data_IF_708650906187
#
_entry.id   IF_708650906187
#
_cell.length_a   1.000
_cell.length_b   1.000
_cell.length_c   1.000
_cell.angle_alpha   90.00
_cell.angle_beta   90.00
_cell.angle_gamma   90.00
#
_symmetry.space_group_name_H-M   'P 1'
#
loop_
_entity.id
_entity.type
_entity.pdbx_description
1 polymer ?
#
# COMPACT_ATOMS: atom_id res chain seq x y z
N UNK A 1 -4.36 -6.31 29.17
CA UNK A 1 -4.33 -6.35 27.47
C UNK A 1 -5.28 -5.19 27.45
N UNK A 2 -4.88 -3.65 26.87
CA UNK A 2 -5.12 -2.57 26.28
C UNK A 2 -5.29 -3.24 24.85
N UNK A 3 -7.00 -3.15 24.56
CA UNK A 3 -6.76 -3.32 23.30
C UNK A 3 -6.46 -1.80 22.54
N UNK A 4 -4.75 -1.72 22.00
CA UNK A 4 -4.42 -1.00 20.86
C UNK A 4 -5.45 -0.61 20.08
N UNK A 5 -5.82 0.73 20.03
CA UNK A 5 -6.46 1.22 18.78
C UNK A 5 -5.76 0.92 17.48
N UNK A 6 -6.06 0.15 16.78
CA UNK A 6 -5.40 -0.53 15.45
C UNK A 6 -5.81 0.18 14.38
N UNK A 7 -6.71 1.14 14.32
CA UNK A 7 -7.66 1.97 13.21
C UNK A 7 -6.74 3.06 13.53
N UNK A 8 -6.42 3.84 12.27
CA UNK A 8 -5.89 4.96 12.02
C UNK A 8 -7.58 6.33 12.82
N UNK A 9 -6.89 6.98 13.14
CA UNK A 9 -7.77 8.31 13.86
C UNK A 9 -8.42 8.93 12.53
N UNK A 10 -9.62 8.32 12.44
CA UNK A 10 -10.94 8.99 11.72
C UNK A 10 -9.95 10.30 11.13
N UNK A 11 -9.71 11.77 11.90
CA UNK A 11 -9.37 12.76 11.51
C UNK A 11 -8.44 13.01 10.29
N UNK A 12 -7.54 12.20 10.99
CA UNK A 12 -6.27 11.84 10.04
C UNK A 12 -6.39 11.08 8.78
N UNK A 13 -7.15 9.82 9.12
CA UNK A 13 -8.30 9.27 8.10
C UNK A 13 -8.57 9.94 6.79
N UNK A 14 -9.33 11.07 7.15
CA UNK A 14 -10.29 12.03 6.42
C UNK A 14 -9.35 12.94 5.86
N UNK A 15 -8.44 13.33 6.35
CA UNK A 15 -7.47 14.17 5.99
C UNK A 15 -6.81 13.73 4.92
N UNK A 16 -6.30 12.63 4.71
CA UNK A 16 -5.42 11.97 3.36
C UNK A 16 -6.13 11.30 2.55
N UNK A 17 -7.53 10.96 2.70
CA UNK A 17 -8.54 10.40 1.99
C UNK A 17 -9.22 11.71 1.07
N UNK A 18 -8.79 12.91 1.68
CA UNK A 18 -9.11 14.12 1.06
C UNK A 18 -10.78 13.63 -0.25
N UNK A 19 -11.91 13.48 0.83
CA UNK A 19 -13.10 13.47 0.12
C UNK A 19 -13.00 12.19 -0.47
N UNK A 20 -12.63 11.40 -1.06
CA UNK A 20 -11.94 10.44 -1.88
C UNK A 20 -12.48 9.30 -0.71
N UNK A 21 -12.98 8.13 -1.49
CA UNK A 21 -13.57 6.71 -0.69
C UNK A 21 -12.49 5.52 -0.40
N UNK A 22 -12.15 5.19 0.52
CA UNK A 22 -11.22 4.51 0.86
C UNK A 22 -11.65 2.80 0.36
N UNK A 23 -11.18 2.18 -0.57
CA UNK A 23 -12.00 1.22 -0.81
C UNK A 23 -11.02 0.10 -0.12
N UNK A 24 -9.88 0.23 0.50
CA UNK A 24 -9.07 -0.75 0.86
C UNK A 24 -8.14 -0.36 1.80
N UNK A 25 -7.52 -0.41 3.31
CA UNK A 25 -7.32 -0.23 4.56
C UNK A 25 -6.31 -1.17 4.58
N UNK A 26 -4.50 -1.44 4.62
CA UNK A 26 -4.07 -2.56 5.37
C UNK A 26 -3.18 -1.94 6.53
N UNK A 27 -3.32 -1.93 7.80
CA UNK A 27 -2.58 -1.54 8.77
C UNK A 27 -1.44 -2.76 8.91
N UNK A 28 -0.30 -1.94 8.83
CA UNK A 28 0.98 -2.54 9.28
C UNK A 28 1.59 -2.05 10.57
N UNK A 29 1.42 -2.73 12.07
CA UNK A 29 2.02 -2.67 12.94
C UNK A 29 3.53 -2.22 13.21
N UNK A 30 4.11 -3.03 12.28
CA UNK A 30 5.51 -2.90 11.58
C UNK A 30 5.76 -3.46 10.57
N UNK A 31 6.14 -2.23 10.49
CA UNK A 31 6.11 -2.27 8.86
C UNK A 31 8.17 -2.32 8.00
N UNK A 32 8.53 -2.36 7.12
CA UNK A 32 9.39 -2.86 6.93
C UNK A 32 10.75 -1.22 7.57
N UNK A 33 10.25 -0.50 7.81
CA UNK A 33 10.94 0.56 8.63
C UNK A 33 11.01 0.70 9.63
N UNK A 34 10.37 -0.72 10.84
CA UNK A 34 9.86 -0.38 11.93
C UNK A 34 8.83 0.62 12.87
N UNK A 35 7.98 1.49 11.79
CA UNK A 35 6.78 2.42 11.79
C UNK A 35 5.84 1.76 11.62
N UNK A 36 4.63 2.30 12.49
CA UNK A 36 3.21 1.84 11.99
C UNK A 36 3.11 2.68 10.73
N UNK A 37 2.65 1.99 9.84
CA UNK A 37 2.08 2.08 8.66
C UNK A 37 0.51 1.66 7.80
N UNK A 38 -0.04 2.66 7.52
CA UNK A 38 -1.50 2.12 6.78
C UNK A 38 -0.93 2.36 5.16
N UNK A 39 -1.72 1.12 4.37
CA UNK A 39 -1.53 1.37 2.77
C UNK A 39 -2.94 1.62 2.50
N UNK A 40 -3.69 2.15 2.02
CA UNK A 40 -4.83 2.83 1.47
C UNK A 40 -5.05 2.85 -0.32
N UNK A 41 -6.02 2.24 -0.23
CA UNK A 41 -6.49 2.37 -2.01
C UNK A 41 -7.84 3.39 -1.78
N UNK A 42 -7.54 4.22 -2.27
CA UNK A 42 -8.61 5.50 -2.27
C UNK A 42 -9.02 5.10 -3.70
N UNK A 43 -10.56 5.54 -4.06
CA UNK A 43 -11.17 5.77 -5.31
C UNK A 43 -11.56 7.39 -5.24
N UNK A 44 -11.48 8.04 -5.98
CA UNK A 44 -11.32 9.72 -5.82
C UNK A 44 -13.36 9.72 -6.57
N UNK A 45 -13.28 10.88 -6.76
CA UNK A 45 -15.20 11.01 -7.06
C UNK A 45 -15.06 10.90 -8.79
N UNK A 46 -14.23 10.82 -9.52
CA UNK A 46 -13.85 10.53 -11.24
C UNK A 46 -13.78 9.14 -11.45
N UNK A 47 -13.49 8.62 -10.31
CA UNK A 47 -13.60 7.12 -10.46
C UNK A 47 -12.12 6.74 -10.47
N UNK A 48 -11.22 7.44 -10.65
CA UNK A 48 -9.96 7.07 -10.50
C UNK A 48 -9.06 6.53 -9.54
N UNK A 49 -8.17 5.84 -8.91
CA UNK A 49 -7.55 5.42 -7.81
C UNK A 49 -6.12 5.94 -7.59
N UNK A 50 -5.67 6.31 -6.57
CA UNK A 50 -4.83 6.17 -5.96
C UNK A 50 -4.50 5.60 -4.75
N UNK A 51 -3.42 5.81 -4.48
CA UNK A 51 -2.68 4.85 -3.36
C UNK A 51 -2.07 6.07 -2.26
N UNK A 52 -2.02 6.12 -1.16
CA UNK A 52 -1.42 6.27 -0.02
C UNK A 52 -1.06 5.95 0.63
N UNK A 53 -0.09 6.38 1.17
CA UNK A 53 1.16 5.55 2.36
C UNK A 53 0.90 6.50 3.28
N UNK A 54 0.42 5.69 4.60
CA UNK A 54 0.71 6.93 5.69
C UNK A 54 1.77 6.21 7.03
N UNK A 55 2.83 7.08 6.92
CA UNK A 55 3.37 6.28 7.90
C UNK A 55 3.38 7.81 9.29
N UNK A 56 3.43 6.61 10.72
CA UNK A 56 3.33 7.76 11.94
C UNK A 56 4.78 6.72 12.87
N UNK A 57 5.61 8.22 12.76
CA UNK A 57 6.84 7.91 13.34
C UNK A 57 7.19 8.17 14.46
N UNK A 58 5.87 8.45 15.64
CA UNK A 58 5.61 8.50 16.70
C UNK A 58 6.02 10.07 17.22
N UNK A 59 6.12 10.78 16.17
CA UNK A 59 6.65 12.42 16.26
C UNK A 59 5.61 13.26 15.50
N UNK A 60 5.56 12.36 13.72
CA UNK A 60 4.42 12.85 13.23
C UNK A 60 3.63 12.28 12.07
N UNK A 61 2.86 12.47 11.87
CA UNK A 61 2.06 11.61 10.86
C UNK A 61 2.19 12.24 9.15
N UNK A 62 3.01 11.58 8.34
CA UNK A 62 2.68 11.69 7.05
C UNK A 62 2.33 11.41 6.42
N UNK A 63 1.35 11.45 4.96
CA UNK A 63 0.97 10.93 4.11
C UNK A 63 2.06 10.92 2.53
N UNK A 64 1.88 9.68 1.86
CA UNK A 64 2.79 10.17 0.26
C UNK A 64 1.91 8.93 -0.41
N UNK A 65 1.37 9.89 -1.63
CA UNK A 65 0.99 8.79 -2.80
C UNK A 65 1.70 8.34 -3.63
N UNK A 66 1.45 7.03 -4.25
CA UNK A 66 2.42 6.12 -4.57
C UNK A 66 1.70 5.90 -5.97
N UNK A 67 2.58 6.07 -6.89
CA UNK A 67 2.55 6.30 -8.39
C UNK A 67 2.24 4.87 -8.83
N UNK A 68 1.34 4.36 -9.39
CA UNK A 68 1.29 2.88 -10.06
C UNK A 68 1.47 3.55 -11.69
N UNK A 69 2.71 2.94 -12.45
CA UNK A 69 2.96 2.93 -13.74
C UNK A 69 1.90 2.27 -15.01
N UNK A 70 1.40 2.21 -15.76
CA UNK A 70 0.27 1.54 -16.17
C UNK A 70 0.78 0.75 -17.36
N UNK A 71 0.63 -0.71 -17.56
CA UNK A 71 0.51 -1.95 -17.86
C UNK A 71 -0.49 -2.91 -19.05
N UNK A 72 0.09 -3.37 -19.99
CA UNK A 72 -1.01 -3.32 -21.33
C UNK A 72 -0.55 -5.00 -20.86
N UNK A 73 0.30 -5.72 -20.30
CA UNK A 73 0.50 -6.90 -20.11
C UNK A 73 0.91 -7.48 -18.44
N UNK A 74 0.81 -9.18 -18.66
CA UNK A 74 1.55 -10.19 -17.41
C UNK A 74 2.60 -9.61 -17.21
N UNK A 75 3.32 -9.41 -17.98
CA UNK A 75 4.96 -9.09 -17.57
C UNK A 75 5.62 -7.72 -17.12
N UNK A 76 4.45 -6.77 -17.80
CA UNK A 76 4.86 -5.33 -17.17
C UNK A 76 3.72 -5.57 -15.89
N UNK A 77 2.80 -5.90 -15.94
CA UNK A 77 1.99 -6.00 -14.32
C UNK A 77 2.98 -6.44 -13.33
N UNK A 78 4.04 -7.69 -13.57
CA UNK A 78 4.49 -8.20 -12.36
C UNK A 78 5.53 -7.32 -12.00
N UNK A 79 6.19 -6.37 -13.22
CA UNK A 79 7.34 -5.85 -13.37
C UNK A 79 7.30 -4.78 -12.27
N UNK A 80 6.08 -3.83 -12.54
CA UNK A 80 4.98 -2.91 -11.68
C UNK A 80 4.85 -3.65 -10.13
N UNK A 81 4.57 -4.95 -9.87
CA UNK A 81 4.22 -5.02 -9.17
C UNK A 81 6.09 -5.31 -7.90
N UNK A 82 6.77 -6.06 -8.69
CA UNK A 82 8.16 -5.83 -7.97
C UNK A 82 8.62 -4.39 -7.71
N UNK A 83 8.08 -3.51 -8.48
CA UNK A 83 8.53 -1.95 -8.25
C UNK A 83 8.32 -1.78 -7.05
N UNK A 84 7.14 -1.39 -7.18
CA UNK A 84 6.10 -1.05 -5.50
C UNK A 84 6.44 -1.79 -4.17
N UNK A 85 6.56 -3.01 -4.33
CA UNK A 85 7.31 -3.97 -3.47
C UNK A 85 8.41 -3.19 -2.66
N UNK A 86 9.35 -3.30 -4.02
CA UNK A 86 10.80 -2.98 -4.04
C UNK A 86 11.53 -1.79 -3.78
N UNK A 87 10.61 -0.72 -4.21
CA UNK A 87 10.91 1.21 -4.34
C UNK A 87 10.22 1.48 -3.20
N UNK A 88 8.92 0.69 -3.45
CA UNK A 88 7.66 2.21 -3.13
C UNK A 88 7.50 1.21 -1.51
N UNK A 89 8.06 -0.24 -1.16
CA UNK A 89 7.60 -0.81 -0.29
C UNK A 89 6.24 -1.44 0.33
N UNK A 90 5.58 -1.08 -0.74
CA UNK A 90 4.40 -1.77 -0.18
C UNK A 90 4.02 -3.77 -0.09
N UNK A 91 3.19 -3.78 0.99
CA UNK A 91 2.86 -4.85 1.12
C UNK A 91 2.35 -6.23 0.32
N UNK A 92 2.49 -7.03 0.36
CA UNK A 92 2.47 -8.46 -0.55
C UNK A 92 0.58 -8.39 -0.57
N UNK A 93 0.70 -8.16 1.09
CA UNK A 93 -1.07 -8.06 1.30
C UNK A 93 -2.11 -7.38 0.14
N UNK A 94 -1.51 -6.07 0.32
CA UNK A 94 -2.02 -4.79 0.15
C UNK A 94 -1.33 -5.14 -1.68
N UNK A 95 -0.94 -5.50 -2.13
CA UNK A 95 -0.18 -5.78 -3.57
C UNK A 95 -1.65 -6.66 -4.44
N UNK A 96 -2.23 -7.82 -3.42
CA UNK A 96 -2.60 -8.63 -3.51
C UNK A 96 -3.98 -8.30 -3.84
N UNK A 97 -4.85 -7.58 -2.96
CA UNK A 97 -5.82 -6.21 -3.08
C UNK A 97 -6.04 -5.48 -4.56
N UNK A 98 -4.84 -4.65 -4.32
CA UNK A 98 -4.73 -3.66 -5.46
C UNK A 98 -4.51 -4.64 -6.57
N UNK A 99 -3.96 -5.57 -7.50
CA UNK A 99 -3.95 -6.10 -8.42
C UNK A 99 -5.11 -6.92 -8.88
N UNK A 100 -5.93 -7.33 -7.72
CA UNK A 100 -6.90 -8.65 -7.36
C UNK A 100 -6.26 -9.81 -8.23
N UNK A 101 -5.31 -10.48 -7.44
CA UNK A 101 -4.52 -11.49 -7.33
C UNK A 101 -4.65 -12.16 -5.88
N UNK A 102 -4.39 -13.59 -5.75
CA UNK A 102 -3.99 -13.94 -4.38
C UNK A 102 -2.57 -13.48 -4.01
N UNK A 103 -2.40 -13.18 -2.36
CA UNK A 103 -0.65 -12.96 -2.17
C UNK A 103 0.22 -13.72 -2.22
N UNK A 104 -0.22 -15.23 -2.49
CA UNK A 104 0.71 -16.49 -2.73
C UNK A 104 1.46 -15.98 -4.20
N UNK A 105 0.50 -15.05 -4.89
CA UNK A 105 0.74 -15.33 -6.55
C UNK A 105 1.63 -14.14 -6.22
N UNK A 106 1.71 -12.96 -5.52
CA UNK A 106 2.62 -11.75 -5.24
C UNK A 106 3.82 -12.74 -5.07
N UNK A 107 3.91 -13.30 -3.87
CA UNK A 107 5.01 -14.22 -3.30
C UNK A 107 5.48 -14.68 -4.29
N UNK A 108 4.83 -15.53 -5.22
CA UNK A 108 5.99 -16.35 -6.68
C UNK A 108 6.28 -14.71 -7.29
N UNK A 109 5.57 -13.87 -7.54
CA UNK A 109 6.26 -12.72 -8.36
C UNK A 109 7.11 -11.96 -8.18
N UNK A 110 7.35 -11.57 -6.73
CA UNK A 110 8.55 -11.14 -6.15
C UNK A 110 9.35 -12.36 -6.21
N UNK A 111 9.76 -13.53 -5.83
CA UNK A 111 10.77 -13.90 -5.85
C UNK A 111 11.28 -14.65 -6.98
N UNK A 112 10.51 -14.59 -8.04
CA UNK A 112 10.85 -14.84 -9.38
C UNK A 112 11.94 -13.57 -9.81
N UNK A 113 11.62 -12.06 -9.25
CA UNK A 113 11.86 -10.88 -9.71
C UNK A 113 13.42 -10.99 -9.08
N UNK A 114 14.33 -10.25 -10.54
CA UNK A 114 15.85 -10.36 -9.89
C UNK A 114 15.99 -9.12 -9.38
N UNK A 115 15.26 -8.28 -9.96
CA UNK A 115 15.88 -7.04 -9.53
C UNK A 115 15.88 -6.54 -7.63
N UNK A 116 14.59 -7.43 -7.17
CA UNK A 116 14.67 -7.15 -5.81
C UNK A 116 15.64 -7.78 -4.67
N UNK A 117 16.58 -7.24 -4.16
CA UNK A 117 17.79 -7.62 -3.38
C UNK A 117 16.78 -7.73 -1.73
N UNK A 118 16.55 -8.97 -1.33
CA UNK A 118 15.96 -9.01 0.02
C UNK A 118 16.72 -8.81 1.15
#
# INVERSE_FOLDING_TARGET
>A
MNQENTGLDEVVLQKFAADGTVEFENYLPRSRSGMRTWELKIRDEDGSRRIVVIRDSGLNVTGTEVAVQPFTNRAERNEEICRLYGECHLSQVFLANLFNISQSAVSVIIKNCKCIKL
#
